data_IF_706546846311
#
_entry.id   IF_706546846311
#
_cell.length_a   1.000
_cell.length_b   1.000
_cell.length_c   1.000
_cell.angle_alpha   90.00
_cell.angle_beta   90.00
_cell.angle_gamma   90.00
#
_symmetry.space_group_name_H-M   'P 1'
#
loop_
_entity.id
_entity.type
_entity.pdbx_description
1 polymer ?
#
# COMPACT_ATOMS: atom_id res chain seq x y z
N UNK A 1 -18.22 34.31 -2.94
CA UNK A 1 -17.99 34.59 -1.84
C UNK A 1 -17.64 33.33 -0.53
N UNK A 2 -16.54 34.00 0.30
CA UNK A 2 -16.05 32.58 1.26
C UNK A 2 -16.61 32.65 2.16
N UNK A 3 -17.60 31.96 2.71
CA UNK A 3 -18.62 31.72 3.84
C UNK A 3 -17.72 31.69 4.90
N UNK A 4 -17.26 32.46 6.17
CA UNK A 4 -16.46 31.59 7.42
C UNK A 4 -16.65 30.83 7.58
N UNK A 5 -15.70 29.80 8.19
CA UNK A 5 -15.91 28.20 8.65
C UNK A 5 -16.40 28.69 9.93
N UNK A 6 -17.61 27.71 10.27
CA UNK A 6 -18.06 27.70 11.13
C UNK A 6 -17.69 27.67 12.49
N UNK A 7 -18.11 27.94 13.87
CA UNK A 7 -17.10 28.23 15.11
C UNK A 7 -15.97 27.53 15.67
N UNK A 8 -16.76 26.37 15.75
CA UNK A 8 -15.82 25.08 16.10
C UNK A 8 -14.86 24.67 15.58
N UNK A 9 -14.59 24.95 13.86
CA UNK A 9 -13.96 24.64 13.03
C UNK A 9 -12.44 25.90 13.23
N UNK A 10 -12.75 26.82 13.87
CA UNK A 10 -11.75 27.93 14.00
C UNK A 10 -10.81 27.12 15.17
N UNK A 11 -11.93 26.43 16.38
CA UNK A 11 -11.18 26.41 17.46
C UNK A 11 -10.31 25.55 17.20
N UNK A 12 -11.09 24.32 16.72
CA UNK A 12 -10.06 23.13 16.42
C UNK A 12 -8.56 23.34 15.84
N UNK A 13 -8.93 24.16 14.74
CA UNK A 13 -7.42 24.91 13.76
C UNK A 13 -6.51 25.30 14.44
N UNK A 14 -7.15 26.58 15.75
CA UNK A 14 -6.08 27.04 16.67
C UNK A 14 -5.32 26.26 17.56
N UNK A 15 -6.79 25.33 18.13
CA UNK A 15 -5.41 24.06 18.99
C UNK A 15 -4.75 23.05 18.05
N UNK A 16 -5.26 22.82 17.09
CA UNK A 16 -4.16 21.93 15.92
C UNK A 16 -2.64 23.02 15.86
N UNK A 17 -2.95 24.29 15.34
CA UNK A 17 -1.59 25.20 15.15
C UNK A 17 -0.58 25.17 16.32
N UNK A 18 -1.58 25.37 17.51
CA UNK A 18 -0.55 25.45 18.87
C UNK A 18 0.04 24.07 19.51
N UNK A 19 -0.32 23.13 19.18
CA UNK A 19 -0.11 21.87 19.19
C UNK A 19 1.21 21.25 18.46
N UNK A 20 0.82 21.19 17.14
CA UNK A 20 2.01 20.56 15.99
C UNK A 20 2.73 21.55 15.49
N UNK A 21 2.64 23.24 15.89
CA UNK A 21 3.40 24.38 15.08
C UNK A 21 3.51 24.58 13.81
N UNK A 22 2.38 24.34 12.82
CA UNK A 22 1.73 24.30 12.12
C UNK A 22 0.95 25.59 11.59
N UNK A 23 1.83 26.38 9.96
CA UNK A 23 2.16 26.08 9.66
C UNK A 23 4.21 26.03 9.88
N UNK A 24 4.67 25.08 9.43
CA UNK A 24 6.11 24.88 9.68
C UNK A 24 6.68 25.91 8.35
N UNK A 25 8.31 26.65 8.64
CA UNK A 25 8.79 26.88 7.37
C UNK A 25 8.61 26.48 6.43
N UNK A 26 8.82 24.46 6.26
CA UNK A 26 8.66 23.97 5.01
C UNK A 26 7.04 24.00 4.65
N UNK A 27 6.24 23.96 5.36
CA UNK A 27 5.16 24.50 4.71
C UNK A 27 4.52 25.73 4.38
N UNK A 28 5.40 26.81 4.36
CA UNK A 28 5.04 28.52 3.90
C UNK A 28 6.53 28.34 2.92
N UNK A 29 7.39 27.39 2.77
CA UNK A 29 8.01 27.35 1.57
C UNK A 29 7.27 26.91 0.33
N UNK A 30 6.33 25.46 0.71
CA UNK A 30 5.28 24.62 -0.13
C UNK A 30 4.47 25.55 -0.79
N UNK A 31 3.67 26.20 0.52
CA UNK A 31 2.73 27.35 -0.25
C UNK A 31 3.44 28.18 -0.99
N UNK A 32 4.54 28.79 -0.83
CA UNK A 32 4.71 29.93 -1.53
C UNK A 32 4.80 29.31 -3.52
N UNK A 33 5.54 28.25 -3.37
CA UNK A 33 6.44 27.16 -4.62
C UNK A 33 5.22 27.00 -5.32
N UNK A 34 3.95 26.38 -4.51
CA UNK A 34 2.13 26.63 -5.07
C UNK A 34 1.78 27.67 -5.94
N UNK A 35 2.34 28.78 -4.96
CA UNK A 35 1.33 29.94 -5.44
C UNK A 35 2.22 30.65 -6.80
N UNK A 36 3.37 30.70 -7.10
CA UNK A 36 4.56 30.87 -7.62
C UNK A 36 4.00 30.07 -9.31
N UNK A 37 4.11 28.16 -8.98
CA UNK A 37 3.64 27.25 -10.43
C UNK A 37 2.40 27.71 -10.65
N UNK A 38 1.05 28.34 -9.31
CA UNK A 38 -0.49 28.75 -9.77
C UNK A 38 -0.75 29.93 -10.73
N UNK A 39 0.09 30.64 -10.72
CA UNK A 39 0.69 32.01 -11.88
C UNK A 39 1.38 31.47 -12.69
N UNK A 40 2.67 30.85 -12.98
CA UNK A 40 3.41 29.94 -14.44
C UNK A 40 2.04 29.36 -15.00
N UNK A 41 1.05 28.61 -14.49
CA UNK A 41 0.28 28.13 -15.17
C UNK A 41 -0.93 28.47 -15.92
N UNK A 42 -0.86 29.62 -15.72
CA UNK A 42 -2.24 30.60 -15.70
C UNK A 42 -2.48 30.20 -17.63
N UNK A 43 -2.88 30.46 -18.22
CA UNK A 43 -3.52 30.31 -19.76
C UNK A 43 -2.52 31.47 -20.42
N UNK A 44 -2.64 32.62 -20.24
CA UNK A 44 -1.65 33.32 -20.81
C UNK A 44 0.24 33.13 -20.41
N UNK A 45 0.53 32.11 -19.34
CA UNK A 45 1.69 32.18 -19.24
C UNK A 45 2.30 30.90 -19.63
N UNK A 46 0.99 30.00 -19.79
CA UNK A 46 1.71 28.72 -20.68
C UNK A 46 2.58 28.47 -21.81
N UNK A 47 2.69 29.68 -22.54
CA UNK A 47 3.67 29.65 -24.03
C UNK A 47 5.17 30.30 -23.25
N UNK A 48 5.18 30.85 -22.37
CA UNK A 48 6.83 30.95 -21.93
C UNK A 48 7.19 30.08 -20.74
N UNK A 49 6.71 28.69 -20.72
CA UNK A 49 7.22 28.10 -19.55
C UNK A 49 8.31 26.91 -20.43
N UNK A 50 9.14 26.93 -19.97
CA UNK A 50 10.39 26.06 -20.62
C UNK A 50 10.00 24.55 -20.31
N UNK A 51 10.39 23.74 -21.30
CA UNK A 51 9.98 22.24 -21.15
C UNK A 51 11.08 21.72 -19.98
N UNK A 52 11.99 22.75 -19.44
CA UNK A 52 12.80 21.81 -18.29
C UNK A 52 12.48 22.50 -16.80
N UNK A 53 11.05 23.90 -17.05
CA UNK A 53 10.52 24.07 -15.82
C UNK A 53 9.14 22.65 -15.84
N UNK A 54 8.55 22.51 -16.96
CA UNK A 54 7.49 21.43 -17.19
C UNK A 54 8.28 19.83 -16.63
N UNK A 55 9.39 20.00 -16.94
CA UNK A 55 9.82 18.75 -16.57
C UNK A 55 10.18 18.72 -14.94
N UNK A 56 10.05 20.04 -14.15
CA UNK A 56 10.25 19.60 -12.53
C UNK A 56 8.95 19.37 -12.14
N UNK A 57 7.92 19.98 -12.80
CA UNK A 57 6.53 19.46 -11.93
C UNK A 57 6.10 17.92 -12.01
N UNK A 58 7.08 17.25 -13.18
CA UNK A 58 6.66 16.05 -13.38
C UNK A 58 7.61 14.96 -12.57
N UNK A 59 8.77 15.22 -12.53
CA UNK A 59 9.85 14.75 -11.29
C UNK A 59 9.44 15.16 -10.02
N UNK A 60 8.97 16.32 -9.62
CA UNK A 60 8.99 16.42 -8.21
C UNK A 60 8.05 15.74 -7.65
N UNK A 61 8.41 14.51 -6.84
CA UNK A 61 7.09 14.11 -6.38
C UNK A 61 6.87 14.98 -4.58
N UNK A 62 5.63 15.22 -4.55
CA UNK A 62 4.93 16.01 -3.48
C UNK A 62 5.42 14.93 -1.64
N UNK A 63 6.67 14.34 -2.15
CA UNK A 63 7.11 13.31 -0.95
C UNK A 63 8.32 13.19 -0.85
N UNK A 64 9.02 13.85 -1.06
CA UNK A 64 10.70 13.44 -0.29
C UNK A 64 11.01 13.51 0.84
N UNK A 65 11.45 12.73 1.30
CA UNK A 65 11.98 12.65 2.69
C UNK A 65 13.36 13.28 2.87
N UNK A 66 13.82 14.42 3.22
CA UNK A 66 15.32 15.13 3.50
C UNK A 66 16.32 14.61 3.64
N UNK A 67 16.35 13.16 4.00
CA UNK A 67 17.83 12.65 4.16
C UNK A 67 18.69 12.20 3.21
N UNK A 68 18.64 12.46 2.11
CA UNK A 68 19.55 12.37 1.02
C UNK A 68 19.22 13.21 0.08
N UNK A 69 20.34 14.68 0.35
CA UNK A 69 20.80 15.64 -0.48
C UNK A 69 21.90 15.46 -0.53
N UNK A 70 22.51 15.10 -1.27
CA UNK A 70 24.29 14.97 -1.51
C UNK A 70 24.22 16.98 -2.04
N UNK A 71 25.42 17.37 -1.28
CA UNK A 71 25.27 18.94 -1.55
C UNK A 71 26.13 19.35 -2.82
N UNK A 72 25.48 20.36 -4.23
CA UNK A 72 25.96 20.94 -4.74
C UNK A 72 26.61 22.24 -4.37
N UNK A 73 28.05 21.61 -4.06
CA UNK A 73 28.82 22.24 -3.72
C UNK A 73 29.96 21.77 -4.42
N UNK A 74 30.65 22.87 -5.38
CA UNK A 74 32.04 23.18 -5.85
C UNK A 74 32.02 22.93 -7.80
N UNK A 75 31.13 23.63 -7.98
CA UNK A 75 30.88 23.55 -9.59
C UNK A 75 31.44 25.89 -9.61
N UNK A 76 32.99 26.09 -10.02
CA UNK A 76 33.09 26.95 -10.33
C UNK A 76 32.41 28.38 -11.29
N UNK A 77 32.13 29.52 -10.74
CA UNK A 77 31.06 30.21 -12.00
C UNK A 77 32.22 30.60 -12.97
N UNK A 78 33.13 29.71 -14.14
CA UNK A 78 33.25 30.69 -15.21
C UNK A 78 32.94 30.49 -16.45
N UNK A 79 31.53 30.00 -17.17
CA UNK A 79 31.32 28.46 -17.78
C UNK A 79 29.77 28.81 -18.15
N UNK A 80 29.72 30.42 -18.18
CA UNK A 80 28.76 31.51 -19.04
C UNK A 80 28.73 31.05 -20.82
N UNK A 81 28.85 29.77 -21.24
CA UNK A 81 28.85 29.99 -22.76
C UNK A 81 29.12 28.23 -23.43
N UNK A 82 27.62 27.53 -23.04
CA UNK A 82 28.05 26.88 -24.55
C UNK A 82 26.67 25.92 -24.00
N UNK A 83 25.74 25.60 -24.09
CA UNK A 83 24.89 25.00 -25.70
C UNK A 83 26.01 23.18 -25.82
N UNK A 84 25.95 22.64 -24.69
CA UNK A 84 25.95 21.05 -24.47
C UNK A 84 24.42 20.66 -23.61
N UNK A 85 23.58 20.04 -24.66
CA UNK A 85 22.76 18.78 -24.24
C UNK A 85 23.64 17.82 -23.40
N UNK A 86 23.99 17.63 -22.35
CA UNK A 86 24.21 16.80 -21.58
C UNK A 86 23.90 15.38 -21.94
N UNK A 87 24.45 14.53 -23.41
CA UNK A 87 24.48 13.98 -23.49
C UNK A 87 25.27 12.44 -22.47
N UNK A 88 23.69 11.97 -21.77
CA UNK A 88 23.79 10.88 -21.10
C UNK A 88 25.01 9.73 -22.01
N UNK A 89 26.24 9.79 -21.89
CA UNK A 89 26.00 8.95 -22.93
C UNK A 89 26.28 7.57 -21.70
N UNK A 90 25.16 7.51 -22.04
CA UNK A 90 24.95 5.51 -21.02
C UNK A 90 26.16 4.69 -21.26
N UNK A 91 27.04 4.66 -20.78
CA UNK A 91 27.83 3.72 -21.10
C UNK A 91 27.61 2.33 -21.20
N UNK A 92 27.70 1.83 -22.33
CA UNK A 92 27.10 0.39 -22.07
C UNK A 92 27.62 -0.92 -21.47
N UNK A 93 28.55 -0.43 -20.61
CA UNK A 93 28.83 -1.43 -19.49
C UNK A 93 28.62 -1.08 -17.81
N UNK A 94 27.65 0.41 -18.10
CA UNK A 94 26.82 0.43 -16.70
C UNK A 94 25.37 -0.32 -16.72
N UNK A 95 24.77 -0.72 -15.42
CA UNK A 95 23.60 -1.03 -15.62
C UNK A 95 22.21 -0.29 -15.32
N UNK A 96 21.56 -0.13 -16.36
CA UNK A 96 20.90 0.88 -15.75
C UNK A 96 18.90 -0.01 -15.24
N UNK A 97 19.09 0.92 -14.46
CA UNK A 97 17.41 -0.07 -13.93
C UNK A 97 16.01 1.12 -14.12
N UNK A 98 15.64 0.87 -15.01
CA UNK A 98 13.66 1.28 -14.55
C UNK A 98 13.43 0.90 -14.13
N UNK A 99 12.71 1.52 -12.69
CA UNK A 99 11.52 0.93 -11.88
C UNK A 99 9.88 1.68 -12.32
N UNK A 100 9.25 0.87 -12.58
CA UNK A 100 8.15 1.07 -13.03
C UNK A 100 7.22 0.91 -11.45
N UNK A 101 6.75 1.62 -11.00
CA UNK A 101 5.17 1.40 -9.64
C UNK A 101 3.98 0.92 -10.28
N UNK A 102 3.36 0.19 -9.69
CA UNK A 102 1.86 -0.36 -9.70
C UNK A 102 1.70 -0.51 -11.58
N UNK A 103 2.45 -1.25 -11.83
CA UNK A 103 2.61 -1.71 -13.65
C UNK A 103 1.10 -2.22 -13.95
N UNK A 104 0.52 -2.76 -13.12
CA UNK A 104 -0.80 -2.68 -13.52
C UNK A 104 -1.87 -1.86 -13.63
N UNK A 105 -1.35 -0.49 -13.23
CA UNK A 105 -2.50 0.34 -13.03
C UNK A 105 -2.68 0.79 -14.23
N UNK A 106 -2.16 0.96 -15.67
CA UNK A 106 -2.05 1.46 -16.90
C UNK A 106 -2.34 0.35 -18.09
N UNK A 107 -3.41 0.41 -19.34
CA UNK A 107 -2.72 -0.28 -20.43
C UNK A 107 -1.58 -0.74 -20.91
N UNK A 108 -0.75 -1.44 -20.16
CA UNK A 108 0.43 -2.29 -20.55
C UNK A 108 0.71 -1.92 -21.98
N UNK A 109 0.10 -2.96 -22.96
CA UNK A 109 0.22 -2.89 -24.07
C UNK A 109 -0.12 -1.53 -24.96
N UNK A 110 -0.54 -0.53 -24.82
CA UNK A 110 -0.81 0.62 -25.22
C UNK A 110 0.60 1.28 -24.42
N UNK A 111 0.77 1.32 -23.70
CA UNK A 111 2.24 2.35 -22.96
C UNK A 111 3.49 1.67 -23.92
N UNK A 112 3.54 0.46 -23.82
CA UNK A 112 4.62 -0.41 -24.19
C UNK A 112 4.58 -0.57 -25.37
N UNK A 113 3.87 -0.99 -26.40
CA UNK A 113 3.35 -1.41 -27.62
C UNK A 113 4.79 -1.82 -28.44
N UNK A 114 5.63 -1.38 -28.90
CA UNK A 114 6.41 -2.19 -29.59
C UNK A 114 7.99 -2.34 -28.67
N UNK A 115 7.95 -2.20 -27.34
CA UNK A 115 8.81 -2.14 -26.54
C UNK A 115 8.36 -3.66 -25.65
N UNK A 116 7.41 -4.09 -26.05
CA UNK A 116 7.23 -5.50 -25.38
C UNK A 116 8.16 -6.63 -26.65
N UNK A 117 7.76 -6.51 -27.68
CA UNK A 117 8.57 -7.16 -28.60
C UNK A 117 10.13 -7.09 -28.21
N UNK A 118 10.89 -5.85 -28.00
CA UNK A 118 12.11 -5.97 -27.59
C UNK A 118 12.91 -6.12 -26.28
N UNK A 119 11.33 -6.30 -25.23
CA UNK A 119 11.67 -6.82 -24.06
C UNK A 119 12.11 -8.53 -23.64
N UNK A 120 11.48 -8.79 -25.17
CA UNK A 120 11.60 -10.68 -25.53
C UNK A 120 12.56 -10.66 -26.51
N UNK A 121 12.68 -9.92 -27.39
CA UNK A 121 14.02 -10.22 -28.11
C UNK A 121 15.16 -8.89 -28.13
N UNK A 122 15.44 -8.78 -27.32
CA UNK A 122 16.19 -8.09 -26.84
C UNK A 122 18.11 -7.68 -27.80
N UNK A 123 17.97 -8.37 -28.37
CA UNK A 123 19.51 -8.19 -29.87
C UNK A 123 18.47 -7.87 -31.23
N UNK A 124 17.00 -7.14 -31.60
CA UNK A 124 16.98 -6.95 -32.41
C UNK A 124 16.29 -5.36 -32.62
N UNK A 125 16.17 -5.05 -33.39
CA UNK A 125 15.64 -3.50 -33.53
C UNK A 125 14.39 -3.35 -34.46
N UNK A 126 13.92 -2.26 -34.44
CA UNK A 126 12.76 -1.82 -35.04
C UNK A 126 12.34 -0.87 -35.44
N UNK A 127 11.38 -0.63 -36.44
CA UNK A 127 11.17 0.36 -36.45
C UNK A 127 9.86 1.01 -35.40
N UNK A 128 10.02 2.05 -34.93
CA UNK A 128 8.64 2.71 -34.18
C UNK A 128 7.93 3.35 -35.42
N UNK A 129 6.53 3.01 -35.00
CA UNK A 129 5.57 3.97 -35.96
C UNK A 129 6.06 5.11 -36.12
N UNK A 130 6.11 5.81 -35.30
CA UNK A 130 6.32 7.54 -35.28
C UNK A 130 7.28 8.16 -35.88
N UNK A 131 8.58 6.86 -35.68
CA UNK A 131 10.07 7.22 -36.50
C UNK A 131 10.33 5.76 -37.24
N UNK A 132 10.02 5.56 -38.62
CA UNK A 132 10.01 4.71 -39.51
C UNK A 132 11.53 4.71 -39.84
N UNK A 133 11.83 6.17 -40.24
CA UNK A 133 13.18 6.69 -40.41
C UNK A 133 14.34 6.33 -39.83
N UNK A 134 13.69 5.32 -38.41
CA UNK A 134 15.62 5.81 -37.77
C UNK A 134 14.63 3.88 -36.72
N UNK A 135 15.65 3.14 -36.49
CA UNK A 135 16.25 1.73 -35.85
C UNK A 135 15.90 2.26 -34.69
N UNK A 136 14.83 1.26 -33.62
CA UNK A 136 15.74 1.55 -32.46
C UNK A 136 15.40 0.43 -32.08
N UNK A 137 16.68 0.05 -30.74
CA UNK A 137 16.87 -1.18 -29.95
C UNK A 137 16.56 -0.87 -28.81
N UNK A 138 16.36 -2.01 -27.79
CA UNK A 138 16.22 -1.94 -26.40
C UNK A 138 17.78 -2.24 -26.21
N UNK A 139 18.47 -1.29 -25.14
CA UNK A 139 19.93 -1.65 -24.93
C UNK A 139 19.77 -2.60 -23.68
N UNK A 140 21.02 -3.78 -23.79
CA UNK A 140 20.82 -5.20 -23.00
C UNK A 140 21.56 -4.52 -21.67
N UNK A 141 21.96 -3.65 -21.42
CA UNK A 141 22.33 -2.85 -20.04
C UNK A 141 21.07 -2.41 -19.11
N UNK A 142 19.80 -2.27 -19.97
CA UNK A 142 18.48 -1.80 -18.88
C UNK A 142 17.67 -2.87 -18.56
N UNK A 143 17.71 -2.70 -17.08
CA UNK A 143 16.54 -3.53 -16.45
C UNK A 143 15.72 -3.29 -15.92
N UNK A 144 14.40 -3.65 -15.83
CA UNK A 144 13.09 -3.45 -15.73
C UNK A 144 12.91 -3.73 -14.34
N UNK A 145 12.11 -3.45 -13.48
CA UNK A 145 11.58 -3.92 -12.32
C UNK A 145 10.27 -2.65 -11.91
N UNK A 146 9.23 -3.76 -11.68
CA UNK A 146 7.94 -3.50 -11.81
C UNK A 146 7.22 -4.11 -10.72
N UNK A 147 6.73 -3.10 -9.98
CA UNK A 147 6.27 -3.43 -8.30
C UNK A 147 4.27 -3.52 -9.18
N UNK A 148 3.46 -4.36 -8.18
CA UNK A 148 2.40 -4.58 -8.76
C UNK A 148 1.64 -5.09 -7.36
N UNK A 149 0.43 -4.07 -7.31
CA UNK A 149 -0.21 -4.89 -5.92
C UNK A 149 -1.73 -5.48 -6.89
N UNK A 150 -1.70 -6.69 -6.12
CA UNK A 150 -2.08 -8.10 -6.20
C UNK A 150 -3.35 -7.85 -5.55
N UNK A 151 -3.54 -7.25 -4.80
CA UNK A 151 -4.79 -6.83 -3.93
C UNK A 151 -5.67 -6.44 -4.97
N UNK A 152 -5.43 -5.56 -5.74
CA UNK A 152 -6.47 -4.69 -6.84
C UNK A 152 -7.50 -5.32 -8.30
N UNK A 153 -8.45 -6.26 -7.40
CA UNK A 153 -9.28 -6.73 -8.59
C UNK A 153 -9.61 -6.30 -9.71
N UNK A 154 -9.66 -4.99 -9.84
CA UNK A 154 -10.32 -4.00 -11.20
C UNK A 154 -9.02 -3.89 -12.02
N UNK A 155 -8.13 -4.75 -11.63
CA UNK A 155 -6.79 -4.35 -12.57
C UNK A 155 -6.01 -6.07 -13.00
N UNK A 156 -6.76 -6.69 -12.35
CA UNK A 156 -5.68 -8.24 -12.08
C UNK A 156 -5.40 -9.10 -13.13
N UNK A 157 -5.66 -8.70 -14.68
CA UNK A 157 -5.53 -9.19 -15.73
C UNK A 157 -4.15 -8.76 -16.47
N UNK A 158 -3.06 -9.22 -15.78
CA UNK A 158 -1.75 -9.05 -16.32
C UNK A 158 -1.87 -9.55 -17.64
N UNK A 159 -1.86 -8.97 -18.55
CA UNK A 159 -2.04 -9.88 -20.10
C UNK A 159 -1.06 -10.91 -20.17
N UNK A 160 -1.42 -12.11 -20.73
CA UNK A 160 -0.40 -12.90 -20.97
C UNK A 160 0.75 -12.64 -21.49
N UNK A 161 0.70 -11.37 -22.54
CA UNK A 161 1.97 -11.36 -23.44
C UNK A 161 3.07 -10.75 -22.12
N UNK A 162 2.65 -10.06 -21.02
CA UNK A 162 3.74 -9.73 -20.13
C UNK A 162 4.20 -10.71 -19.29
N UNK A 163 2.90 -11.53 -19.03
CA UNK A 163 3.59 -12.40 -17.71
C UNK A 163 4.83 -13.81 -18.44
N UNK A 164 4.36 -13.54 -20.31
CA UNK A 164 5.71 -14.09 -21.03
C UNK A 164 6.86 -13.70 -20.90
N UNK A 165 6.84 -12.29 -20.29
CA UNK A 165 8.13 -11.31 -20.44
C UNK A 165 9.21 -10.85 -19.11
N UNK A 166 8.37 -10.98 -17.98
CA UNK A 166 8.53 -10.54 -16.81
C UNK A 166 8.78 -11.93 -16.05
N UNK A 167 9.98 -11.83 -15.00
CA UNK A 167 10.42 -12.90 -13.93
C UNK A 167 8.85 -12.46 -12.73
N UNK A 168 8.04 -13.05 -12.40
CA UNK A 168 7.43 -12.71 -11.36
C UNK A 168 7.83 -13.57 -10.16
N UNK A 169 8.09 -12.14 -9.23
CA UNK A 169 8.44 -12.61 -8.07
C UNK A 169 7.72 -12.23 -7.02
N UNK A 170 7.04 -13.44 -5.94
CA UNK A 170 6.25 -13.56 -4.70
C UNK A 170 6.94 -12.42 -4.05
N UNK A 171 5.94 -11.32 -3.78
CA UNK A 171 6.37 -10.43 -2.44
C UNK A 171 5.14 -10.30 -1.65
N UNK A 172 5.31 -11.28 -0.42
CA UNK A 172 4.14 -11.68 0.50
C UNK A 172 4.42 -12.02 1.85
N UNK A 173 3.80 -11.11 2.93
CA UNK A 173 4.06 -11.51 4.17
C UNK A 173 4.41 -12.77 4.91
N UNK A 174 3.90 -13.58 4.40
CA UNK A 174 3.99 -15.04 4.58
C UNK A 174 4.90 -15.78 3.83
N UNK A 175 5.96 -15.00 2.66
CA UNK A 175 6.63 -16.21 2.07
C UNK A 175 8.03 -15.02 1.45
N UNK A 176 8.93 -15.67 1.11
CA UNK A 176 9.86 -15.40 0.42
C UNK A 176 10.56 -14.67 0.90
N UNK A 177 11.56 -13.26 0.04
CA UNK A 177 12.01 -12.28 0.63
C UNK A 177 11.60 -11.31 2.42
N UNK A 178 10.24 -11.18 2.26
CA UNK A 178 9.50 -10.71 3.46
C UNK A 178 9.11 -11.29 4.53
N UNK A 179 9.22 -12.53 4.14
CA UNK A 179 8.84 -13.11 5.58
C UNK A 179 9.55 -13.08 6.64
N UNK A 180 8.37 -12.80 7.91
CA UNK A 180 9.11 -12.33 8.79
C UNK A 180 9.95 -10.67 9.29
N UNK A 181 9.91 -9.88 7.82
CA UNK A 181 10.41 -8.65 7.88
C UNK A 181 10.16 -7.79 8.86
N UNK A 182 8.55 -7.67 9.22
CA UNK A 182 8.46 -7.40 10.47
C UNK A 182 8.81 -7.41 12.05
N UNK A 183 9.07 -9.06 12.27
CA UNK A 183 9.85 -8.99 13.14
C UNK A 183 10.82 -8.65 13.30
N UNK A 184 12.13 -9.02 12.34
CA UNK A 184 13.31 -8.84 12.14
C UNK A 184 13.50 -7.13 12.60
N UNK A 185 12.45 -6.07 12.07
CA UNK A 185 12.20 -4.63 12.02
C UNK A 185 12.32 -4.38 13.49
N UNK A 186 10.93 -4.56 14.10
CA UNK A 186 10.61 -4.64 15.61
C UNK A 186 12.00 -5.14 16.43
N UNK A 187 12.63 -5.77 16.36
CA UNK A 187 13.98 -6.56 16.96
C UNK A 187 15.14 -5.78 16.94
N UNK A 188 15.21 -5.10 15.80
CA UNK A 188 16.29 -4.05 15.27
C UNK A 188 16.24 -3.24 15.91
N UNK A 189 14.64 -1.97 15.57
CA UNK A 189 14.46 -1.30 16.28
C UNK A 189 13.94 -0.89 17.91
N UNK A 190 14.28 -2.20 18.11
CA UNK A 190 14.30 -2.03 19.67
C UNK A 190 12.52 -2.24 20.45
N UNK A 191 11.78 -2.40 19.35
CA UNK A 191 10.07 -2.36 18.92
C UNK A 191 9.39 -3.45 19.79
N UNK A 192 8.22 -4.16 20.59
CA UNK A 192 7.97 -4.42 21.19
C UNK A 192 7.64 -5.74 20.05
N UNK A 193 8.30 -7.19 20.28
CA UNK A 193 8.19 -8.32 19.61
C UNK A 193 6.73 -9.05 19.47
N UNK A 194 5.80 -8.63 20.14
CA UNK A 194 4.31 -9.48 20.26
C UNK A 194 3.46 -8.41 18.91
N UNK A 195 3.78 -7.70 18.62
CA UNK A 195 3.19 -6.52 17.47
C UNK A 195 3.50 -7.70 16.52
N UNK A 196 4.56 -8.02 16.16
CA UNK A 196 4.98 -8.94 15.43
C UNK A 196 4.60 -9.98 15.09
N UNK A 197 4.45 -10.82 16.04
CA UNK A 197 3.55 -12.26 16.53
C UNK A 197 1.82 -12.13 16.34
N UNK A 198 1.73 -10.68 16.92
CA UNK A 198 -0.14 -10.68 16.58
C UNK A 198 -0.56 -10.29 15.30
N UNK A 199 0.31 -9.56 14.60
CA UNK A 199 0.02 -9.63 13.09
C UNK A 199 0.59 -10.72 12.19
N UNK A 200 1.45 -11.90 12.45
CA UNK A 200 2.03 -13.03 11.63
C UNK A 200 0.39 -13.76 11.97
N UNK A 201 0.17 -14.03 13.75
CA UNK A 201 -1.22 -14.64 13.73
C UNK A 201 -2.16 -14.32 12.89
N UNK A 202 -2.55 -13.18 12.83
CA UNK A 202 -3.70 -12.55 11.94
C UNK A 202 -3.73 -12.67 10.51
N UNK A 203 -2.76 -12.81 10.19
CA UNK A 203 -2.15 -12.82 8.46
C UNK A 203 -2.40 -14.74 8.54
N UNK A 204 -2.20 -15.07 8.92
CA UNK A 204 -2.38 -16.83 9.26
C UNK A 204 -4.07 -17.52 9.31
N UNK A 205 -4.76 -16.52 9.87
CA UNK A 205 -6.18 -16.24 9.99
C UNK A 205 -6.71 -15.82 8.75
N UNK A 206 -6.52 -14.58 8.16
CA UNK A 206 -6.61 -14.20 6.46
C UNK A 206 -6.11 -15.10 5.60
N UNK A 207 -5.13 -15.51 5.69
CA UNK A 207 -4.80 -16.58 4.59
C UNK A 207 -5.41 -17.73 4.26
N UNK A 208 -6.10 -18.14 5.51
CA UNK A 208 -7.26 -19.55 5.77
C UNK A 208 -8.77 -19.00 4.93
N UNK A 209 -9.09 -17.75 5.27
CA UNK A 209 -10.84 -17.22 5.19
C UNK A 209 -10.21 -16.58 3.79
N UNK A 210 -9.36 -15.86 3.41
CA UNK A 210 -9.53 -15.30 2.02
C UNK A 210 -9.03 -16.38 0.76
N UNK A 211 -8.43 -17.43 1.22
CA UNK A 211 -7.78 -18.69 0.16
C UNK A 211 -6.97 -17.81 -0.55
N UNK A 212 -5.64 -17.47 0.19
CA UNK A 212 -4.42 -16.85 -0.85
C UNK A 212 -3.92 -16.02 0.11
N UNK A 213 -2.68 -15.19 -0.38
CA UNK A 213 -2.17 -14.63 0.47
C UNK A 213 -1.80 -13.14 -0.35
N UNK A 214 -2.70 -13.06 -0.95
CA UNK A 214 -2.77 -11.56 -1.77
C UNK A 214 -3.23 -10.36 -0.47
N UNK A 215 -3.98 -11.03 0.19
CA UNK A 215 -4.91 -9.65 1.06
C UNK A 215 -4.31 -9.67 2.28
N UNK A 216 -3.05 -10.39 2.57
CA UNK A 216 -2.41 -9.99 3.95
C UNK A 216 -2.37 -8.54 4.12
N UNK A 217 -1.96 -8.65 5.51
CA UNK A 217 -1.71 -7.12 6.22
C UNK A 217 -0.12 -6.87 5.77
N UNK A 218 0.46 -5.85 5.50
CA UNK A 218 1.82 -5.35 5.03
C UNK A 218 2.41 -5.07 6.07
N UNK A 219 3.58 -5.18 6.80
CA UNK A 219 4.37 -5.05 7.29
C UNK A 219 4.64 -3.25 7.88
N UNK A 220 4.69 -2.76 6.35
CA UNK A 220 4.63 -1.09 6.32
C UNK A 220 3.88 -0.39 7.26
N UNK A 221 2.20 -1.31 7.85
CA UNK A 221 1.60 -0.63 8.39
C UNK A 221 1.98 -0.21 9.70
N UNK A 222 3.04 -1.25 10.53
CA UNK A 222 3.16 -1.51 11.77
C UNK A 222 4.75 -1.30 11.86
N UNK A 223 5.48 -1.06 10.95
CA UNK A 223 7.18 -0.58 11.16
C UNK A 223 6.82 0.90 11.68
N UNK A 224 6.64 1.15 12.60
CA UNK A 224 6.49 2.75 13.63
C UNK A 224 7.38 2.10 14.86
N UNK A 225 7.22 3.47 15.47
CA UNK A 225 7.77 3.67 17.34
C UNK A 225 6.35 3.67 17.81
N UNK A 226 6.67 2.38 18.69
CA UNK A 226 5.61 2.05 19.66
C UNK A 226 5.51 2.36 21.02
N UNK A 227 6.71 3.33 21.54
CA UNK A 227 6.93 4.03 22.64
C UNK A 227 7.24 2.90 23.61
N UNK A 228 7.68 3.67 25.02
CA UNK A 228 8.16 2.40 26.23
C UNK A 228 7.56 1.69 26.64
N UNK A 229 6.26 2.46 27.27
CA UNK A 229 5.06 1.67 27.78
C UNK A 229 3.86 0.99 27.40
N UNK A 230 3.65 -0.12 28.05
CA UNK A 230 2.69 -0.73 27.33
C UNK A 230 1.33 -0.08 26.82
N UNK A 231 0.78 0.58 27.60
CA UNK A 231 -0.14 2.08 27.83
C UNK A 231 0.05 2.14 26.27
N UNK A 232 0.94 2.65 25.82
CA UNK A 232 1.42 3.38 24.34
C UNK A 232 1.37 2.25 23.20
N UNK A 233 2.00 1.32 23.25
CA UNK A 233 2.16 0.10 22.36
C UNK A 233 0.64 -0.06 21.96
N UNK A 234 0.02 -0.23 23.02
CA UNK A 234 -1.34 -0.51 22.64
C UNK A 234 -2.51 0.57 21.89
N UNK A 235 -2.47 1.64 22.74
CA UNK A 235 -2.94 2.80 21.92
C UNK A 235 -2.49 3.34 20.49
N UNK A 236 -1.34 2.90 20.16
CA UNK A 236 -0.33 3.32 18.78
C UNK A 236 -0.94 1.93 17.86
N UNK A 237 -1.29 1.04 18.37
CA UNK A 237 -1.38 -0.28 17.70
C UNK A 237 -3.03 -0.02 17.43
N UNK A 238 -4.30 0.29 18.25
CA UNK A 238 -5.15 0.24 18.26
C UNK A 238 -5.28 1.56 17.05
N UNK A 239 -4.76 2.61 17.10
CA UNK A 239 -5.03 3.72 16.23
C UNK A 239 -4.63 2.94 14.77
N UNK A 240 -3.61 2.41 14.51
CA UNK A 240 -3.26 1.50 13.09
C UNK A 240 -4.42 0.54 12.94
N UNK A 241 -4.78 -0.31 14.16
CA UNK A 241 -5.95 -0.90 13.71
C UNK A 241 -7.38 -0.60 13.01
N UNK A 242 -7.88 0.30 13.87
CA UNK A 242 -9.24 1.08 13.94
C UNK A 242 -9.26 1.91 12.73
N UNK A 243 -8.05 2.77 12.01
CA UNK A 243 -8.41 3.40 11.21
C UNK A 243 -7.62 2.94 9.86
N UNK A 244 -6.73 1.90 10.13
CA UNK A 244 -6.08 1.91 8.86
C UNK A 244 -6.28 0.23 8.23
N UNK A 245 -6.53 -0.87 9.40
CA UNK A 245 -6.72 -1.72 9.08
C UNK A 245 -8.04 -2.19 9.35
N UNK A 246 -9.13 -2.33 9.98
CA UNK A 246 -10.38 -2.44 10.07
C UNK A 246 -11.26 -2.12 8.34
N UNK A 247 -11.30 -0.96 8.12
CA UNK A 247 -11.59 -0.53 6.74
C UNK A 247 -11.43 -1.26 5.59
N UNK A 248 -9.90 -1.77 5.58
CA UNK A 248 -9.38 -2.81 5.06
C UNK A 248 -10.02 -4.44 4.88
N UNK A 249 -10.23 -4.84 6.45
CA UNK A 249 -11.22 -5.96 6.59
C UNK A 249 -12.39 -5.75 6.38
N UNK A 250 -13.23 -4.37 6.45
CA UNK A 250 -14.92 -4.70 5.97
C UNK A 250 -14.61 -4.26 4.76
N UNK A 251 -13.91 -4.08 3.47
CA UNK A 251 -13.94 -4.06 2.18
C UNK A 251 -13.30 -5.54 2.07
N UNK A 252 -12.69 -6.51 2.89
CA UNK A 252 -12.25 -7.83 2.33
C UNK A 252 -13.88 -8.41 2.84
N UNK A 253 -14.03 -8.45 3.54
CA UNK A 253 -15.01 -9.34 4.47
C UNK A 253 -16.87 -8.55 3.96
N UNK A 254 -16.67 -8.14 3.21
CA UNK A 254 -18.23 -6.80 2.77
C UNK A 254 -19.22 -8.04 2.81
N UNK A 255 -20.35 -7.86 3.20
CA UNK A 255 -21.71 -8.41 3.71
C UNK A 255 -21.38 -9.66 4.80
N UNK A 256 -20.13 -9.75 5.19
CA UNK A 256 -19.92 -11.08 6.34
C UNK A 256 -19.86 -10.18 7.63
N UNK A 257 -20.71 -9.77 8.67
CA UNK A 257 -20.11 -8.95 9.65
C UNK A 257 -19.56 -10.07 10.69
N UNK A 258 -19.96 -11.35 10.88
CA UNK A 258 -19.53 -11.69 11.84
C UNK A 258 -17.79 -12.20 11.80
N UNK A 259 -17.52 -12.03 10.25
CA UNK A 259 -15.97 -12.20 10.18
C UNK A 259 -15.04 -10.72 10.10
N UNK A 260 -15.90 -9.58 9.96
CA UNK A 260 -15.76 -8.39 9.92
C UNK A 260 -15.69 -8.31 11.87
N UNK A 261 -16.46 -8.74 12.47
CA UNK A 261 -16.18 -8.77 14.11
C UNK A 261 -15.14 -9.38 14.41
N UNK A 262 -14.71 -10.67 14.20
CA UNK A 262 -13.51 -11.64 14.41
C UNK A 262 -12.18 -10.92 14.37
N UNK A 263 -12.09 -9.37 13.24
CA UNK A 263 -10.72 -8.98 12.97
C UNK A 263 -10.65 -7.47 13.55
N UNK A 264 -11.98 -7.29 14.50
CA UNK A 264 -11.43 -6.10 15.01
C UNK A 264 -10.83 -5.81 16.03
N UNK A 265 -10.16 -4.82 16.20
CA UNK A 265 -8.97 -4.53 17.42
C UNK A 265 -9.10 -5.55 18.44
N UNK A 266 -10.33 -5.13 19.39
CA UNK A 266 -10.95 -5.96 20.80
C UNK A 266 -10.23 -7.26 20.88
N UNK A 267 -10.92 -7.66 19.52
CA UNK A 267 -11.10 -9.51 19.30
C UNK A 267 -9.95 -9.78 19.05
N UNK A 268 -8.76 -9.28 18.10
CA UNK A 268 -7.74 -9.25 17.66
C UNK A 268 -6.93 -9.49 19.03
N UNK A 269 -7.01 -8.14 19.40
CA UNK A 269 -6.08 -8.26 21.09
C UNK A 269 -6.28 -9.24 22.34
N UNK A 270 -7.86 -9.71 22.42
CA UNK A 270 -7.87 -10.46 23.25
C UNK A 270 -7.36 -12.08 23.28
N UNK A 271 -7.31 -12.31 21.55
CA UNK A 271 -6.84 -13.74 20.95
C UNK A 271 -5.21 -13.64 21.05
N UNK A 272 -4.27 -12.39 20.61
CA UNK A 272 -3.46 -12.48 20.18
C UNK A 272 -2.38 -11.50 20.42
N UNK A 273 -2.98 -10.68 21.69
CA UNK A 273 -2.58 -10.00 22.29
C UNK A 273 -1.50 -10.54 23.48
N UNK A 274 -0.57 -9.19 24.47
CA UNK A 274 -0.14 -9.93 25.80
C UNK A 274 -0.78 -10.15 26.79
N UNK A 275 -0.64 -11.20 27.07
CA UNK A 275 -1.13 -11.87 28.36
C UNK A 275 -1.00 -10.88 29.05
N UNK A 276 -2.72 -10.32 29.62
CA UNK A 276 -2.55 -9.54 30.63
C UNK A 276 -2.85 -10.32 31.45
N UNK A 277 -2.52 -9.89 33.01
CA UNK A 277 -2.80 -10.40 34.25
C UNK A 277 -3.86 -10.27 34.95
N UNK A 278 -4.36 -11.10 35.72
CA UNK A 278 -6.02 -10.73 36.02
C UNK A 278 -6.65 -9.79 36.63
N UNK A 279 -6.58 -8.33 35.62
CA UNK A 279 -7.20 -6.95 36.08
C UNK A 279 -7.63 -6.21 34.69
N UNK A 280 -9.05 -7.11 34.64
CA UNK A 280 -9.99 -6.62 34.10
C UNK A 280 -10.97 -7.49 33.61
N UNK A 281 -11.61 -8.35 34.55
CA UNK A 281 -12.87 -8.76 34.17
C UNK A 281 -13.75 -9.16 35.55
N UNK A 282 -14.45 -7.58 35.22
CA UNK A 282 -15.59 -6.58 35.99
C UNK A 282 -15.95 -5.31 35.42
N UNK A 283 -16.84 -5.81 34.40
CA UNK A 283 -18.23 -4.63 34.02
C UNK A 283 -18.64 -5.38 32.86
N UNK A 284 -19.51 -6.67 32.78
CA UNK A 284 -20.28 -6.89 31.95
C UNK A 284 -21.48 -7.11 32.98
N UNK A 285 -22.25 -5.89 33.84
CA UNK A 285 -23.45 -6.10 34.61
C UNK A 285 -24.36 -6.93 33.64
N UNK A 286 -25.58 -7.66 34.38
CA UNK A 286 -26.30 -8.24 34.33
C UNK A 286 -27.66 -7.69 33.71
N UNK A 287 -28.17 -7.43 32.66
CA UNK A 287 -29.78 -7.32 32.52
C UNK A 287 -30.46 -8.75 31.91
N UNK A 288 -30.78 -9.31 33.27
CA UNK A 288 -31.61 -10.60 32.63
C UNK A 288 -33.29 -10.18 33.57
N UNK A 289 -33.91 -9.91 33.01
CA UNK A 289 -35.30 -9.49 33.86
C UNK A 289 -36.08 -10.49 32.93
N UNK A 290 -36.65 -12.00 33.01
CA UNK A 290 -38.06 -11.78 33.05
C UNK A 290 -38.08 -13.25 34.00
N UNK A 291 -39.40 -13.14 34.75
CA UNK A 291 -39.93 -14.32 35.63
C UNK A 291 -41.38 -14.47 35.21
N UNK A 292 -40.96 -15.79 34.97
CA UNK A 292 -41.79 -17.23 35.34
C UNK A 292 -43.17 -17.28 34.32
N UNK A 293 -43.79 -18.31 34.60
CA UNK A 293 -44.35 -18.85 33.47
C UNK A 293 -46.26 -19.69 33.38
N UNK A 294 -46.57 -19.77 32.07
CA UNK A 294 -48.04 -20.63 31.99
C UNK A 294 -47.50 -21.51 30.49
N UNK A 295 -47.93 -22.89 30.15
CA UNK A 295 -48.89 -23.59 30.73
C UNK A 295 -49.51 -24.04 29.66
N UNK A 296 -49.33 -25.97 29.61
CA UNK A 296 -49.86 -26.79 28.61
C UNK A 296 -49.40 -26.86 27.23
N UNK A 297 -49.87 -27.69 26.65
CA UNK A 297 -49.84 -29.25 26.37
C UNK A 297 -49.67 -29.67 25.25
N UNK A 298 -49.33 -31.44 24.99
CA UNK A 298 -49.44 -32.14 24.14
C UNK A 298 -48.62 -32.08 23.13
N UNK A 299 -47.90 -33.13 22.90
CA UNK A 299 -48.29 -34.05 22.34
C UNK A 299 -47.39 -33.97 20.75
N UNK A 300 -46.67 -34.91 20.26
CA UNK A 300 -46.78 -36.30 19.46
C UNK A 300 -45.28 -36.65 18.97
N UNK A 301 -45.16 -37.94 19.12
CA UNK A 301 -43.66 -38.56 18.48
C UNK A 301 -44.30 -40.11 17.28
N UNK A 302 -43.98 -40.55 16.72
CA UNK A 302 -42.70 -40.57 16.92
C UNK A 302 -42.53 -41.35 14.74
N UNK A 303 -41.58 -41.73 14.28
CA UNK A 303 -41.45 -42.52 13.28
C UNK A 303 -40.97 -41.83 11.56
N UNK A 304 -40.03 -42.02 11.17
CA UNK A 304 -39.15 -43.11 11.16
C UNK A 304 -37.91 -43.16 10.11
N UNK A 305 -36.35 -43.66 10.14
CA UNK A 305 -35.96 -44.65 9.35
C UNK A 305 -35.96 -44.01 8.57
N UNK A 306 -34.81 -44.31 7.40
CA UNK A 306 -33.38 -45.05 7.46
C UNK A 306 -32.65 -44.72 5.91
N UNK A 307 -31.35 -45.14 6.43
CA UNK A 307 -30.79 -45.77 5.21
C UNK A 307 -30.23 -44.96 3.19
N UNK A 308 -29.51 -44.88 3.09
CA UNK A 308 -28.22 -46.20 3.01
C UNK A 308 -27.14 -45.48 2.03
N UNK A 309 -26.00 -45.60 2.06
CA UNK A 309 -25.08 -45.91 0.60
C UNK A 309 -24.75 -44.65 -0.06
N UNK A 310 -22.97 -44.14 -0.31
CA UNK A 310 -22.09 -44.49 -0.25
C UNK A 310 -21.41 -44.60 -1.69
N UNK A 311 -20.14 -44.07 -1.65
CA UNK A 311 -19.30 -44.79 -2.74
C UNK A 311 -18.68 -43.14 -3.73
N UNK A 312 -17.22 -43.73 -3.57
CA UNK A 312 -16.34 -43.15 -4.46
C UNK A 312 -15.96 -42.53 -5.44
N UNK A 313 -15.54 -41.72 -6.46
CA UNK A 313 -14.65 -41.77 -7.25
C UNK A 313 -14.64 -39.93 -7.94
N UNK A 314 -13.59 -39.70 -7.80
CA UNK A 314 -11.91 -39.69 -9.14
C UNK A 314 -12.23 -38.28 -9.99
N UNK A 315 -11.20 -37.62 -9.64
CA UNK A 315 -10.59 -36.79 -10.39
C UNK A 315 -10.53 -37.13 -12.25
N UNK A 316 -10.60 -36.18 -12.66
CA UNK A 316 -9.71 -36.30 -13.99
C UNK A 316 -8.71 -34.22 -13.83
N UNK A 317 -7.96 -34.88 -14.85
CA UNK A 317 -7.26 -34.11 -14.95
C UNK A 317 -7.26 -33.38 -16.23
N UNK A 318 -6.79 -31.84 -16.52
CA UNK A 318 -6.40 -31.08 -18.01
C UNK A 318 -6.37 -29.64 -17.47
#
# INVERSE_FOLDING_TARGET
MSQAPPADLAELVSKFRQETGYPTEEDEEQKRLRDEWREKLLPENLGSISRIDLSAVTNESLYRNPKYVVPMEHVSPSSRRMKETRSWAFSAEQRHVMVIEEINRGNLPRVLGELLFLLEYRGESIHPLYRPDSLFSLPRNLWFIGTMNTADRSIALVDAALRRRFHFVPFFPDSGAIEGLLGRWLDHEGQPAWIGQLVDAVNGELAKDLDGSHLLLGPSHFMKDYGTTAAKQQDRLRRIWEYNIEPLIEDQFFGDPNRIQHYRFKAVLARHGPATGPESAASADEESVSDTPAGSTSGDTPEDAASDIGTALAAPSL
#
